data_IF_193982369666
#
_entry.id   IF_193982369666
#
_cell.length_a   1.000
_cell.length_b   1.000
_cell.length_c   1.000
_cell.angle_alpha   90.00
_cell.angle_beta   90.00
_cell.angle_gamma   90.00
#
_symmetry.space_group_name_H-M   'P 1'
#
loop_
_entity.id
_entity.type
_entity.pdbx_description
1 polymer ?
#
# COMPACT_ATOMS: atom_id res chain seq x y z
N UNK A 1 6.36 17.58 13.95
CA UNK A 1 6.96 17.54 12.83
C UNK A 1 6.76 18.33 11.24
N UNK A 2 7.62 18.83 10.69
CA UNK A 2 6.77 19.31 9.15
C UNK A 2 7.09 17.94 8.83
N UNK A 3 6.20 17.68 7.94
CA UNK A 3 6.19 16.51 6.63
C UNK A 3 7.17 16.57 5.31
N UNK A 4 7.37 15.76 5.62
CA UNK A 4 8.59 15.69 4.40
C UNK A 4 8.25 15.30 3.01
N UNK A 5 8.34 16.06 1.90
CA UNK A 5 7.85 16.38 0.85
C UNK A 5 8.88 15.83 -0.62
N UNK A 6 9.15 14.58 -1.48
CA UNK A 6 9.40 15.12 -2.14
C UNK A 6 9.00 15.69 -3.35
N UNK A 7 10.24 16.66 -4.45
CA UNK A 7 9.31 17.26 -5.20
C UNK A 7 9.88 17.04 -6.69
N UNK A 8 8.90 16.27 -7.46
CA UNK A 8 9.28 15.64 -9.13
C UNK A 8 9.18 16.83 -9.97
N UNK A 9 9.47 17.26 -10.51
CA UNK A 9 10.19 18.54 -11.38
C UNK A 9 11.06 18.50 -11.85
N UNK A 10 10.81 19.01 -13.35
CA UNK A 10 12.25 19.15 -14.21
C UNK A 10 12.62 20.41 -14.21
N UNK A 11 12.25 21.47 -13.92
CA UNK A 11 12.23 23.10 -14.00
C UNK A 11 12.95 23.21 -12.48
N UNK A 12 13.76 23.33 -12.40
CA UNK A 12 14.87 24.16 -11.12
C UNK A 12 14.07 25.27 -10.76
N UNK A 13 13.92 25.90 -11.46
CA UNK A 13 13.91 27.60 -11.25
C UNK A 13 12.16 27.49 -10.56
N UNK A 14 11.12 26.42 -10.82
CA UNK A 14 10.00 26.52 -10.48
C UNK A 14 10.26 25.77 -9.13
N UNK A 15 10.82 24.61 -8.97
CA UNK A 15 10.94 23.98 -8.18
C UNK A 15 11.64 24.63 -6.71
N UNK A 16 12.32 25.56 -6.77
CA UNK A 16 12.92 26.77 -5.93
C UNK A 16 11.80 27.53 -5.48
N UNK A 17 11.18 27.95 -6.28
CA UNK A 17 9.82 28.55 -6.10
C UNK A 17 9.27 27.64 -5.06
N UNK A 18 8.79 26.54 -5.68
CA UNK A 18 7.71 25.50 -4.55
C UNK A 18 8.76 25.61 -3.82
N UNK A 19 9.58 25.04 -3.25
CA UNK A 19 10.14 24.80 -2.32
C UNK A 19 10.43 26.16 -1.28
N UNK A 20 10.38 27.37 -1.47
CA UNK A 20 10.19 28.46 -0.62
C UNK A 20 8.75 28.63 -0.21
N UNK A 21 8.01 28.45 -0.73
CA UNK A 21 6.10 28.45 -1.22
C UNK A 21 5.83 27.06 0.16
N UNK A 22 6.23 25.90 0.07
CA UNK A 22 6.12 24.88 0.86
C UNK A 22 7.08 24.95 2.23
N UNK A 23 7.80 25.55 2.06
CA UNK A 23 8.97 26.15 3.32
C UNK A 23 7.44 26.99 4.58
N UNK A 24 6.88 27.81 3.50
CA UNK A 24 6.31 28.91 4.38
C UNK A 24 4.40 28.02 4.83
N UNK A 25 4.42 27.33 4.30
CA UNK A 25 3.15 26.36 4.92
C UNK A 25 3.96 25.29 5.66
N UNK A 26 5.10 25.54 6.17
CA UNK A 26 5.62 24.13 7.45
C UNK A 26 5.78 23.18 6.72
N UNK A 27 5.67 22.51 5.48
CA UNK A 27 6.77 21.61 4.89
C UNK A 27 8.00 21.44 5.21
N UNK A 28 8.45 20.40 4.05
CA UNK A 28 10.22 20.56 4.30
C UNK A 28 10.17 19.66 3.32
N UNK A 29 10.79 20.24 1.94
CA UNK A 29 10.91 19.18 0.91
C UNK A 29 12.71 18.97 1.20
N UNK A 30 12.35 17.55 1.22
CA UNK A 30 13.65 16.57 1.11
C UNK A 30 14.47 16.19 0.35
N UNK A 31 14.13 16.51 -1.13
CA UNK A 31 14.38 16.19 -3.05
C UNK A 31 13.81 16.47 -3.58
N UNK A 32 14.72 17.56 -4.63
CA UNK A 32 13.71 17.82 -5.53
C UNK A 32 14.60 16.35 -7.03
N UNK A 33 13.49 15.70 -7.55
CA UNK A 33 14.04 14.69 -8.31
C UNK A 33 13.06 14.79 -10.05
N UNK A 34 14.16 14.10 -10.93
CA UNK A 34 12.84 14.40 -12.30
C UNK A 34 12.47 12.53 -12.46
N UNK A 35 11.56 12.92 -13.56
CA UNK A 35 11.11 11.81 -13.90
C UNK A 35 11.78 10.25 -14.38
N UNK A 36 13.02 10.67 -14.42
CA UNK A 36 14.30 9.50 -14.53
C UNK A 36 14.70 8.69 -13.58
N UNK A 37 14.47 10.02 -12.72
CA UNK A 37 15.75 9.38 -11.21
C UNK A 37 14.80 7.98 -10.16
N UNK A 38 15.12 7.32 -9.67
CA UNK A 38 14.59 5.81 -8.94
C UNK A 38 13.60 6.20 -7.87
N UNK A 39 12.47 6.92 -7.81
CA UNK A 39 11.53 7.50 -6.85
C UNK A 39 10.99 6.73 -6.12
N UNK A 40 11.14 5.02 -6.09
CA UNK A 40 10.69 4.04 -5.35
C UNK A 40 12.33 4.21 -4.24
N UNK A 41 12.92 3.78 -4.43
CA UNK A 41 13.94 4.10 -3.59
C UNK A 41 14.22 5.24 -2.65
N UNK A 42 13.80 6.45 -3.55
CA UNK A 42 14.02 7.85 -2.81
C UNK A 42 12.89 8.21 -1.89
N UNK A 43 11.45 7.76 -1.95
CA UNK A 43 10.84 7.70 -0.97
C UNK A 43 11.20 6.98 -0.05
N UNK A 44 11.55 6.01 -0.14
CA UNK A 44 11.75 4.82 1.37
C UNK A 44 13.05 5.19 2.01
N UNK A 45 14.21 5.99 1.23
CA UNK A 45 15.02 6.12 1.94
C UNK A 45 15.42 7.79 2.57
N UNK A 46 14.54 8.27 1.96
CA UNK A 46 14.12 9.82 2.60
C UNK A 46 12.82 10.25 3.68
N UNK A 47 12.16 9.08 3.82
CA UNK A 47 10.97 8.66 4.53
C UNK A 47 10.09 9.89 4.20
N UNK A 48 9.97 10.03 3.10
CA UNK A 48 8.64 10.93 2.37
C UNK A 48 7.60 10.72 3.11
N UNK A 49 6.64 12.02 3.02
CA UNK A 49 5.30 11.79 3.79
C UNK A 49 4.71 11.67 2.76
N UNK A 50 4.72 12.76 1.45
CA UNK A 50 4.00 13.12 0.24
C UNK A 50 5.38 13.09 -0.73
N UNK A 51 4.36 12.76 -1.81
CA UNK A 51 4.85 13.14 -3.53
C UNK A 51 4.17 13.83 -3.88
N UNK A 52 4.67 15.58 -4.16
CA UNK A 52 4.80 16.18 -5.44
C UNK A 52 4.92 15.73 -6.79
N UNK A 53 3.85 15.99 -8.11
CA UNK A 53 4.57 16.00 -9.09
C UNK A 53 4.25 16.90 -9.49
N UNK A 54 5.02 18.01 -10.34
CA UNK A 54 4.72 19.08 -11.12
C UNK A 54 5.25 19.14 -12.95
N UNK A 55 4.26 18.84 -13.28
CA UNK A 55 4.63 18.64 -14.95
C UNK A 55 3.79 19.19 -15.69
N UNK A 56 4.22 19.60 -16.75
CA UNK A 56 3.60 20.52 -17.75
C UNK A 56 2.29 19.76 -18.31
N UNK A 57 2.98 18.46 -18.64
CA UNK A 57 2.40 17.21 -19.65
C UNK A 57 2.83 15.85 -18.36
N UNK A 58 1.75 15.44 -17.73
CA UNK A 58 2.40 13.95 -16.97
C UNK A 58 2.59 12.70 -18.44
N UNK A 59 3.44 12.74 -18.77
CA UNK A 59 3.44 11.35 -19.71
C UNK A 59 3.09 10.01 -18.94
N UNK A 60 3.03 9.19 -19.75
CA UNK A 60 2.71 7.89 -19.65
C UNK A 60 3.42 7.07 -18.45
N UNK A 61 5.08 6.97 -19.14
CA UNK A 61 5.67 6.58 -18.14
C UNK A 61 6.02 7.46 -16.71
N UNK A 62 5.31 8.75 -16.25
CA UNK A 62 5.50 9.21 -15.59
C UNK A 62 4.13 8.70 -14.43
N UNK A 63 3.20 8.19 -14.86
CA UNK A 63 2.18 7.72 -14.53
C UNK A 63 1.76 6.11 -14.20
N UNK A 64 3.03 5.80 -14.98
CA UNK A 64 3.48 3.96 -14.46
C UNK A 64 4.60 4.17 -13.58
N UNK A 65 5.59 5.12 -13.06
CA UNK A 65 5.79 5.38 -11.71
C UNK A 65 5.18 5.81 -10.76
N UNK A 66 4.17 6.61 -11.14
CA UNK A 66 3.23 6.64 -10.22
C UNK A 66 2.51 5.35 -9.31
N UNK A 67 2.53 4.81 -10.25
CA UNK A 67 1.76 2.98 -10.05
C UNK A 67 2.42 2.81 -9.41
N UNK A 68 3.93 2.00 -9.55
CA UNK A 68 4.85 1.60 -9.20
C UNK A 68 5.21 2.27 -7.91
N UNK A 69 5.34 3.25 -7.49
CA UNK A 69 5.28 3.90 -6.13
C UNK A 69 4.27 3.54 -5.30
N UNK A 70 3.18 3.67 -5.56
CA UNK A 70 1.62 3.40 -4.61
C UNK A 70 1.89 1.67 -4.81
N UNK A 71 2.36 0.68 -5.69
CA UNK A 71 2.51 -0.68 -5.46
C UNK A 71 3.10 -0.81 -4.47
N UNK A 72 4.70 0.16 -4.04
CA UNK A 72 5.75 -0.69 -3.26
C UNK A 72 6.02 0.30 -1.85
N UNK A 73 5.85 1.53 -1.97
CA UNK A 73 6.17 2.65 -1.55
C UNK A 73 4.94 2.93 -1.56
N UNK A 74 3.70 2.62 -0.72
CA UNK A 74 2.63 3.81 -0.54
C UNK A 74 2.55 4.61 0.26
N UNK A 75 2.75 6.23 -0.67
CA UNK A 75 2.42 7.64 -0.13
C UNK A 75 1.46 7.83 -0.83
N UNK A 76 1.00 9.74 -0.28
CA UNK A 76 0.33 10.25 -0.84
C UNK A 76 0.69 10.99 -1.83
N UNK A 77 0.23 10.54 -3.42
CA UNK A 77 0.76 11.62 -4.59
C UNK A 77 -0.36 12.45 -4.94
N UNK A 78 0.20 13.68 -5.55
CA UNK A 78 -0.50 14.76 -5.71
C UNK A 78 0.22 15.30 -7.23
N UNK A 79 -0.84 15.36 -8.27
CA UNK A 79 0.15 15.83 -9.34
C UNK A 79 -0.39 17.10 -9.84
N UNK A 80 -0.15 18.15 -10.42
CA UNK A 80 0.19 19.09 -10.81
C UNK A 80 0.25 19.34 -12.24
N UNK A 81 -0.54 19.95 -13.00
CA UNK A 81 -0.49 19.98 -14.32
C UNK A 81 -1.36 21.11 -15.10
N UNK A 82 -0.87 21.95 -16.20
CA UNK A 82 -1.57 22.45 -17.11
C UNK A 82 -2.46 22.13 -17.76
N UNK A 83 -2.92 20.61 -17.76
CA UNK A 83 -3.26 19.85 -18.59
C UNK A 83 -4.45 19.09 -18.26
N UNK A 84 -5.89 19.40 -19.12
CA UNK A 84 -7.25 19.21 -18.45
C UNK A 84 -7.95 17.86 -19.50
N UNK A 85 -6.96 16.84 -19.59
CA UNK A 85 -7.20 15.61 -20.85
C UNK A 85 -8.41 14.60 -19.89
N UNK A 86 -9.00 14.84 -20.18
CA UNK A 86 -10.09 13.60 -19.26
C UNK A 86 -9.89 12.23 -19.08
N UNK A 87 -9.08 11.76 -20.16
CA UNK A 87 -8.02 10.42 -20.33
C UNK A 87 -7.28 10.37 -19.23
N UNK A 88 -6.18 11.40 -19.40
CA UNK A 88 -5.14 11.89 -18.16
C UNK A 88 -5.54 11.51 -16.99
N UNK A 89 -6.17 12.56 -16.55
CA UNK A 89 -6.93 12.07 -15.45
C UNK A 89 -7.39 10.76 -14.67
N UNK A 90 -8.02 10.01 -15.62
CA UNK A 90 -8.74 8.62 -15.94
C UNK A 90 -7.48 7.57 -15.34
N UNK A 91 -6.33 7.98 -16.61
CA UNK A 91 -5.07 7.34 -15.91
C UNK A 91 -4.26 7.36 -14.93
N UNK A 92 -4.17 8.56 -14.46
CA UNK A 92 -4.02 9.14 -13.08
C UNK A 92 -4.75 8.69 -11.82
N UNK A 93 -6.14 8.82 -11.62
CA UNK A 93 -6.55 7.81 -11.05
C UNK A 93 -5.94 6.24 -10.65
N UNK A 94 -6.60 5.80 -11.82
CA UNK A 94 -5.50 3.91 -11.97
C UNK A 94 -4.75 4.02 -11.86
N UNK A 95 -3.30 4.78 -11.49
CA UNK A 95 -1.89 4.73 -11.16
C UNK A 95 -1.84 5.05 -9.41
N UNK A 96 -3.20 5.28 -8.77
CA UNK A 96 -3.06 5.41 -7.66
C UNK A 96 -3.28 6.86 -7.20
N UNK A 97 -2.56 8.39 -7.67
CA UNK A 97 -2.54 9.44 -7.64
C UNK A 97 -3.47 9.85 -6.68
N UNK A 98 -3.37 10.08 -5.61
CA UNK A 98 -4.65 11.19 -4.80
C UNK A 98 -5.11 11.97 -4.62
N UNK A 99 -4.32 12.69 -5.64
CA UNK A 99 -5.10 14.45 -6.24
C UNK A 99 -4.64 14.32 -7.38
N UNK A 100 -5.38 14.77 -8.55
CA UNK A 100 -4.91 15.76 -9.43
C UNK A 100 -5.23 16.90 -9.82
N UNK A 101 -4.64 18.33 -10.05
CA UNK A 101 -4.84 19.39 -10.29
C UNK A 101 -3.97 20.29 -11.33
N UNK A 102 -5.49 20.43 -11.74
CA UNK A 102 -5.35 21.63 -13.31
C UNK A 102 -5.34 22.76 -12.84
N UNK A 103 -4.37 23.82 -13.33
CA UNK A 103 -3.92 25.15 -13.09
C UNK A 103 -2.80 25.42 -12.81
N UNK A 104 -1.91 24.34 -11.96
CA UNK A 104 -0.44 24.04 -11.46
C UNK A 104 -0.77 24.64 -9.85
N UNK A 105 0.44 25.13 -9.07
CA UNK A 105 0.71 24.75 -8.07
C UNK A 105 0.62 26.37 -7.89
N UNK A 106 -0.96 26.79 -6.74
CA UNK A 106 -0.99 27.89 -6.14
C UNK A 106 -0.54 27.83 -4.57
N UNK A 107 0.53 28.41 -4.02
CA UNK A 107 0.35 28.86 -2.30
C UNK A 107 -0.54 28.45 -1.93
N UNK A 108 -1.49 29.66 -1.82
CA UNK A 108 -2.49 29.63 -1.17
C UNK A 108 -3.49 28.37 -0.67
N UNK A 109 -3.43 27.14 -2.03
CA UNK A 109 -4.49 26.37 -2.20
C UNK A 109 -3.83 25.42 -1.80
N UNK A 110 -2.49 25.25 -1.81
CA UNK A 110 -1.53 24.15 -1.72
C UNK A 110 -1.71 23.51 -0.39
N UNK A 111 -1.65 23.63 0.76
CA UNK A 111 -2.34 23.55 2.37
C UNK A 111 -3.54 22.63 2.19
N UNK A 112 -4.51 23.42 2.11
CA UNK A 112 -5.67 22.00 2.06
C UNK A 112 -5.85 21.41 1.07
N UNK A 113 -5.08 21.59 0.33
CA UNK A 113 -5.11 20.18 -1.06
C UNK A 113 -4.52 19.05 -0.63
N UNK A 114 -3.04 19.32 0.14
CA UNK A 114 -2.28 18.17 0.70
C UNK A 114 -3.18 17.84 2.18
N UNK A 115 -3.48 18.66 2.17
CA UNK A 115 -4.59 18.55 3.87
C UNK A 115 -5.33 17.19 3.83
N UNK A 116 -6.17 17.32 2.69
CA UNK A 116 -7.41 16.74 2.35
C UNK A 116 -6.47 15.20 1.65
N UNK A 117 -5.84 15.26 0.76
CA UNK A 117 -4.84 14.27 0.27
C UNK A 117 -4.15 13.26 0.95
N UNK A 118 -3.94 14.02 2.30
CA UNK A 118 -2.97 12.80 3.10
C UNK A 118 -4.73 12.34 4.01
N UNK A 119 -5.19 12.97 4.07
CA UNK A 119 -6.72 12.01 4.77
C UNK A 119 -6.67 10.99 3.88
N UNK A 120 -7.52 11.63 2.49
CA UNK A 120 -7.66 10.27 1.66
C UNK A 120 -6.84 9.05 1.72
N UNK A 121 -5.57 9.18 1.95
CA UNK A 121 -4.39 8.11 1.22
C UNK A 121 -4.71 7.54 2.77
N UNK A 122 -4.74 8.32 3.85
CA UNK A 122 -4.98 7.06 4.96
C UNK A 122 -6.06 6.54 5.48
N UNK A 123 -7.42 7.12 4.67
CA UNK A 123 -8.45 6.33 5.01
C UNK A 123 -8.61 5.16 3.70
N UNK A 124 -7.86 5.45 2.59
CA UNK A 124 -7.74 4.22 1.90
C UNK A 124 -6.95 3.06 2.36
N UNK A 125 -5.69 3.62 2.79
CA UNK A 125 -4.94 2.32 3.30
C UNK A 125 -5.83 1.69 4.38
N UNK A 126 -6.08 1.99 5.24
CA UNK A 126 -7.00 1.59 5.99
C UNK A 126 -7.96 0.90 5.39
N UNK A 127 -8.87 1.24 4.30
CA UNK A 127 -10.16 0.39 3.85
C UNK A 127 -9.31 -1.29 3.21
N UNK A 128 -7.86 -0.76 2.56
CA UNK A 128 -7.03 -1.88 2.28
C UNK A 128 -6.59 -2.96 3.15
N UNK A 129 -5.86 -2.58 4.56
CA UNK A 129 -5.85 -3.18 5.77
C UNK A 129 -7.21 -3.46 5.91
N UNK A 130 -8.37 -3.22 5.90
CA UNK A 130 -9.70 -3.99 6.77
C UNK A 130 -9.92 -4.75 5.70
N UNK A 131 -9.41 -4.49 4.59
CA UNK A 131 -10.13 -5.67 3.65
C UNK A 131 -9.25 -7.10 3.63
N UNK A 132 -7.81 -6.87 3.85
CA UNK A 132 -7.06 -7.89 3.82
C UNK A 132 -7.19 -8.81 4.84
N UNK A 133 -7.13 -7.93 6.45
CA UNK A 133 -7.72 -8.67 7.63
C UNK A 133 -8.76 -9.55 7.41
N UNK A 134 -10.23 -8.76 6.66
CA UNK A 134 -11.49 -9.94 6.76
C UNK A 134 -10.80 -11.10 5.46
N UNK A 135 -10.23 -10.76 4.78
CA UNK A 135 -10.20 -12.07 3.36
C UNK A 135 -9.11 -12.99 4.46
N UNK A 136 -8.24 -12.71 5.18
CA UNK A 136 -7.01 -13.73 5.89
C UNK A 136 -8.07 -14.08 7.07
N UNK A 137 -8.86 -13.96 7.70
CA UNK A 137 -9.87 -14.28 8.67
C UNK A 137 -11.02 -15.57 7.84
N UNK A 138 -11.54 -15.14 6.66
CA UNK A 138 -12.37 -15.95 6.12
C UNK A 138 -11.46 -17.15 5.72
N UNK A 139 -10.10 -17.11 5.14
CA UNK A 139 -9.76 -17.92 4.50
C UNK A 139 -8.77 -18.85 5.90
N UNK A 140 -8.48 -17.87 7.15
CA UNK A 140 -8.21 -18.72 8.18
C UNK A 140 -9.42 -19.90 8.57
N UNK A 141 -10.33 -18.70 8.64
CA UNK A 141 -11.70 -20.27 8.85
C UNK A 141 -11.86 -21.38 8.06
N UNK A 142 -11.82 -21.21 6.92
CA UNK A 142 -11.94 -22.28 5.52
C UNK A 142 -10.79 -23.06 6.67
N UNK A 143 -9.74 -22.62 6.23
CA UNK A 143 -8.24 -24.09 6.55
C UNK A 143 -8.71 -25.17 8.02
N UNK A 144 -9.14 -23.78 8.89
CA UNK A 144 -9.38 -23.97 10.49
C UNK A 144 -10.64 -25.48 10.78
N UNK A 145 -11.66 -25.20 9.99
CA UNK A 145 -12.52 -26.33 9.55
C UNK A 145 -12.04 -27.47 8.99
N UNK A 146 -11.25 -27.31 7.73
CA UNK A 146 -10.52 -28.44 6.98
C UNK A 146 -9.28 -29.13 8.29
N UNK A 147 -8.81 -28.84 8.61
CA UNK A 147 -7.90 -29.42 9.28
C UNK A 147 -8.58 -29.77 11.01
N UNK A 148 -9.62 -29.50 11.10
CA UNK A 148 -10.26 -30.06 12.41
C UNK A 148 -11.03 -31.57 11.46
N UNK A 149 -11.48 -31.32 10.30
CA UNK A 149 -11.92 -32.68 9.58
C UNK A 149 -11.03 -33.52 9.80
N UNK A 150 -9.86 -33.03 9.10
CA UNK A 150 -8.19 -33.91 8.95
C UNK A 150 -7.85 -34.99 10.59
N UNK A 151 -8.29 -34.03 11.26
CA UNK A 151 -7.60 -34.31 12.77
C UNK A 151 -8.95 -35.19 13.36
N UNK A 152 -9.82 -35.27 13.29
CA UNK A 152 -11.03 -36.27 13.54
C UNK A 152 -11.20 -37.33 12.92
N UNK A 153 -10.60 -37.77 11.42
CA UNK A 153 -10.55 -38.33 10.72
C UNK A 153 -9.03 -39.33 11.02
N UNK A 154 -8.10 -38.62 11.28
CA UNK A 154 -6.76 -39.32 11.17
C UNK A 154 -6.64 -39.30 13.01
N UNK A 155 -7.43 -39.37 14.26
CA UNK A 155 -7.17 -39.01 15.37
C UNK A 155 -8.34 -39.64 16.00
N UNK A 156 -9.85 -39.93 15.26
CA UNK A 156 -11.00 -41.00 16.10
C UNK A 156 -11.27 -39.69 16.81
N UNK A 157 -11.36 -38.33 16.66
CA UNK A 157 -12.07 -37.08 17.56
C UNK A 157 -12.99 -36.69 17.06
N UNK A 158 -13.76 -35.98 18.10
CA UNK A 158 -15.13 -35.34 18.02
C UNK A 158 -14.58 -33.54 17.79
N UNK A 159 -15.57 -33.31 17.20
CA UNK A 159 -14.93 -31.50 17.09
C UNK A 159 -14.28 -30.79 17.60
N UNK A 160 -15.23 -30.84 18.98
CA UNK A 160 -14.48 -29.72 20.52
C UNK A 160 -13.19 -30.40 20.28
N UNK A 161 -12.79 -31.85 20.30
CA UNK A 161 -10.88 -32.29 20.73
C UNK A 161 -10.19 -31.82 20.12
N UNK A 162 -10.70 -31.62 18.37
CA UNK A 162 -9.85 -31.70 17.37
C UNK A 162 -9.54 -30.03 17.58
N UNK A 163 -10.44 -29.28 17.62
CA UNK A 163 -10.26 -28.03 18.02
C UNK A 163 -9.61 -27.53 19.20
N UNK A 164 -9.84 -28.06 20.07
CA UNK A 164 -8.61 -27.78 21.43
C UNK A 164 -7.04 -28.67 21.46
N UNK A 165 -7.01 -29.70 20.15
CA UNK A 165 -6.04 -30.44 19.58
C UNK A 165 -4.89 -29.13 19.02
N UNK A 166 -6.13 -28.53 17.88
CA UNK A 166 -5.03 -27.37 17.04
C UNK A 166 -4.62 -26.39 18.26
N UNK A 167 -5.42 -25.28 18.99
CA UNK A 167 -5.28 -24.59 19.51
C UNK A 167 -4.48 -24.52 20.57
N UNK A 168 -4.34 -26.13 21.05
CA UNK A 168 -2.84 -26.50 21.66
C UNK A 168 -1.79 -26.68 21.33
N UNK A 169 -1.58 -26.67 19.98
CA UNK A 169 -0.25 -27.02 18.90
C UNK A 169 -0.44 -25.05 18.47
N UNK A 170 -1.06 -24.44 18.41
CA UNK A 170 -1.02 -23.09 17.55
C UNK A 170 -0.48 -22.48 19.15
N UNK A 171 -0.89 -22.54 20.47
CA UNK A 171 0.09 -21.89 21.52
C UNK A 171 1.12 -22.26 21.94
N UNK A 172 1.59 -23.74 21.77
CA UNK A 172 2.60 -24.08 22.15
C UNK A 172 3.81 -23.52 20.80
N UNK A 173 3.21 -23.39 19.52
CA UNK A 173 4.18 -22.78 19.06
C UNK A 173 4.17 -21.70 19.12
N UNK A 174 3.42 -20.81 19.59
CA UNK A 174 3.00 -18.94 19.81
C UNK A 174 2.97 -18.10 18.22
N UNK A 175 1.76 -19.62 17.48
CA UNK A 175 1.42 -18.71 15.98
C UNK A 175 -0.08 -18.60 15.94
N UNK A 176 -0.40 -18.60 15.37
CA UNK A 176 -2.12 -17.91 14.98
C UNK A 176 -2.55 -19.59 14.67
N UNK A 177 -4.22 -19.69 15.14
CA UNK A 177 -4.80 -20.59 14.52
C UNK A 177 -4.91 -21.11 13.26
N UNK A 178 -5.24 -20.26 12.58
CA UNK A 178 -4.60 -20.23 10.90
C UNK A 178 -3.51 -20.79 10.60
N UNK A 179 -2.57 -20.75 10.92
CA UNK A 179 -1.36 -20.76 10.65
C UNK A 179 -0.97 -22.54 11.21
N UNK A 180 -1.58 -22.50 12.64
CA UNK A 180 -1.56 -24.37 13.23
C UNK A 180 -2.67 -24.96 11.82
N UNK A 181 -3.39 -24.56 11.58
CA UNK A 181 -4.40 -25.27 10.54
C UNK A 181 -3.91 -25.24 9.21
N UNK A 182 -3.19 -24.43 8.84
CA UNK A 182 -2.18 -24.42 7.65
C UNK A 182 -1.13 -25.22 7.68
N UNK A 183 -0.39 -25.67 8.98
CA UNK A 183 0.61 -26.19 8.98
C UNK A 183 0.02 -28.20 8.99
N UNK A 184 -1.21 -28.02 9.16
CA UNK A 184 -1.51 -29.42 9.66
C UNK A 184 -2.29 -29.65 8.06
N UNK A 185 -2.67 -29.01 7.46
CA UNK A 185 -3.38 -29.54 5.85
C UNK A 185 -1.83 -29.71 4.94
N UNK A 186 -0.74 -28.70 5.20
CA UNK A 186 0.32 -29.44 4.73
C UNK A 186 0.63 -30.80 5.07
N UNK A 187 1.19 -31.01 6.14
CA UNK A 187 1.14 -32.42 6.26
C UNK A 187 0.37 -33.60 6.50
N UNK A 188 -0.55 -33.37 6.07
CA UNK A 188 -1.86 -34.45 5.47
C UNK A 188 -1.80 -34.37 3.89
N UNK A 189 -1.24 -33.32 3.60
CA UNK A 189 -0.95 -33.43 1.65
C UNK A 189 -0.02 -34.23 1.58
N UNK A 190 1.47 -33.70 2.22
CA UNK A 190 2.63 -34.86 2.22
C UNK A 190 2.23 -35.96 2.63
N UNK A 191 1.10 -36.75 3.72
CA UNK A 191 1.00 -37.80 3.62
C UNK A 191 0.14 -38.59 2.74
N UNK A 192 -0.81 -37.94 1.61
CA UNK A 192 -1.43 -38.75 1.06
C UNK A 192 -0.67 -38.75 -0.24
N UNK A 193 0.21 -37.98 -0.44
CA UNK A 193 1.42 -38.31 -1.51
C UNK A 193 2.37 -39.58 -1.46
N UNK A 194 2.24 -40.01 -0.31
CA UNK A 194 3.35 -41.44 -0.18
C UNK A 194 2.56 -42.57 -0.25
N UNK A 195 1.15 -42.63 -0.52
CA UNK A 195 0.24 -43.90 -0.82
C UNK A 195 0.18 -44.19 -2.15
N UNK A 196 0.45 -43.25 -3.43
CA UNK A 196 0.51 -43.42 -4.97
C UNK A 196 1.83 -44.40 -5.54
N UNK A 197 2.61 -45.21 -4.41
CA UNK A 197 3.65 -45.72 -4.93
C UNK A 197 3.48 -47.32 -4.98
#
# INVERSE_FOLDING_TARGET
MPLRIILIDDDTSRAAFLTETLAAASYTVVAQLSAQDNLVEAVEQLDADIVLVDMDNPARDMLENCAHMTARAPRPIVLFTKQSDPQTISNAVRAGVTAYIVDGIDAQRLKPILDVAIAQFKEHQKLLADLDDTRTRLADRRDIDRAKAILMRLKQLDENAAYALLRKNAMAKRITLGEAARTVLAAAELLDHQGEK
#
